data_IF_382702340714
#
_entry.id   IF_382702340714
#
_cell.length_a   1.000
_cell.length_b   1.000
_cell.length_c   1.000
_cell.angle_alpha   90.00
_cell.angle_beta   90.00
_cell.angle_gamma   90.00
#
_symmetry.space_group_name_H-M   'P 1'
#
loop_
_entity.id
_entity.type
_entity.pdbx_description
1 polymer ?
#
# COMPACT_ATOMS: atom_id res chain seq x y z
N UNK A 1 -10.52 -3.58 -24.56
CA UNK A 1 -9.75 -2.61 -24.03
C UNK A 1 -9.20 -3.14 -22.55
N UNK A 2 -8.25 -3.64 -22.29
CA UNK A 2 -7.76 -4.15 -21.01
C UNK A 2 -7.81 -3.37 -19.91
N UNK A 3 -8.00 -3.85 -18.82
CA UNK A 3 -8.46 -2.82 -17.57
C UNK A 3 -6.99 -2.73 -16.79
N UNK A 4 -6.56 -2.29 -16.32
CA UNK A 4 -5.61 -1.81 -15.30
C UNK A 4 -5.90 -1.76 -13.77
N UNK A 5 -5.38 -2.81 -13.15
CA UNK A 5 -6.13 -2.88 -11.88
C UNK A 5 -5.57 -2.03 -10.81
N UNK A 6 -6.43 -1.45 -9.78
CA UNK A 6 -6.15 -0.42 -9.84
C UNK A 6 -5.17 -0.07 -8.39
N UNK A 7 -4.50 -1.20 -7.90
CA UNK A 7 -3.56 -1.23 -7.52
C UNK A 7 -2.05 -1.12 -8.19
N UNK A 8 -2.60 -0.86 -9.59
CA UNK A 8 -1.41 -1.38 -10.48
C UNK A 8 -1.33 0.21 -11.08
N UNK A 9 0.11 0.78 -11.33
CA UNK A 9 0.19 1.89 -12.07
C UNK A 9 1.27 1.89 -13.30
N UNK A 10 1.42 1.76 -14.46
CA UNK A 10 2.01 1.55 -15.94
C UNK A 10 2.81 3.09 -15.72
N UNK A 11 4.12 2.98 -15.67
CA UNK A 11 5.09 4.08 -16.10
C UNK A 11 4.97 3.77 -17.39
N UNK A 12 5.83 5.07 -18.01
CA UNK A 12 6.01 5.31 -19.44
C UNK A 12 7.31 4.37 -20.02
N UNK A 13 7.90 3.97 -20.73
CA UNK A 13 8.48 2.76 -21.17
C UNK A 13 8.85 1.44 -20.66
N UNK A 14 7.36 0.86 -20.17
CA UNK A 14 7.38 -0.88 -20.08
C UNK A 14 8.13 -0.71 -18.37
N UNK A 15 7.93 0.09 -17.68
CA UNK A 15 7.55 -0.39 -16.24
C UNK A 15 6.76 -0.49 -15.47
N UNK A 16 6.26 -1.39 -14.89
CA UNK A 16 5.10 -1.56 -14.18
C UNK A 16 5.21 -1.90 -12.88
N UNK A 17 4.39 -0.84 -11.90
CA UNK A 17 4.50 -0.78 -10.86
C UNK A 17 3.21 -1.46 -10.31
N UNK A 18 3.39 -1.87 -9.23
CA UNK A 18 2.33 -3.29 -8.28
C UNK A 18 2.24 -3.70 -7.21
N UNK A 19 1.46 -3.88 -6.33
CA UNK A 19 1.64 -3.64 -5.03
C UNK A 19 1.15 -5.34 -4.53
N UNK A 20 2.08 -6.05 -3.74
CA UNK A 20 1.54 -7.36 -3.55
C UNK A 20 1.80 -7.92 -1.88
N UNK A 21 1.45 -9.06 -1.66
CA UNK A 21 1.68 -9.60 -0.10
C UNK A 21 1.47 -8.63 0.62
N UNK A 22 0.35 -8.08 0.77
CA UNK A 22 -0.09 -7.25 1.93
C UNK A 22 -0.85 -7.89 3.17
N UNK A 23 -0.75 -7.54 3.94
CA UNK A 23 -0.79 -8.12 5.11
C UNK A 23 -1.12 -7.52 6.19
N UNK A 24 -2.40 -7.69 6.80
CA UNK A 24 -2.73 -6.93 8.32
C UNK A 24 -3.19 -7.52 9.47
N UNK A 25 -2.11 -6.47 10.60
CA UNK A 25 -2.62 -7.60 11.99
C UNK A 25 -2.68 -6.50 13.07
N UNK A 26 -3.86 -6.69 13.62
CA UNK A 26 -3.89 -5.91 14.94
C UNK A 26 -3.91 -6.14 16.26
N UNK A 27 -3.01 -5.63 16.81
CA UNK A 27 -1.88 -5.67 18.04
C UNK A 27 -2.77 -5.13 18.97
N UNK A 28 -3.25 -5.89 20.04
CA UNK A 28 -3.98 -5.06 21.18
C UNK A 28 -3.27 -5.46 22.44
N UNK A 29 -2.08 -5.89 22.19
CA UNK A 29 -1.31 -6.20 24.21
C UNK A 29 -0.94 -5.08 24.54
N UNK A 30 -1.20 -3.84 24.05
CA UNK A 30 -1.17 -2.27 24.67
C UNK A 30 -2.23 -1.99 25.30
N UNK A 31 -2.21 -0.58 26.00
CA UNK A 31 -3.27 0.28 26.44
C UNK A 31 -3.66 0.48 25.03
N UNK A 32 -3.41 0.91 24.05
CA UNK A 32 -4.37 1.63 22.99
C UNK A 32 -3.92 0.17 21.53
N UNK A 33 -5.17 -0.53 20.84
CA UNK A 33 -4.59 -1.58 19.88
C UNK A 33 -3.70 -0.50 18.41
N UNK A 34 -3.20 -1.29 18.08
CA UNK A 34 -2.43 -0.74 16.40
C UNK A 34 -2.31 -1.49 15.62
N UNK A 35 -2.86 -0.85 14.22
CA UNK A 35 -2.76 -1.64 12.70
C UNK A 35 -1.77 -1.91 12.56
N UNK A 36 -1.00 -2.97 12.02
CA UNK A 36 0.26 -2.93 11.52
C UNK A 36 -0.24 -3.68 9.92
N UNK A 37 -0.08 -2.52 8.79
CA UNK A 37 0.06 -3.16 7.74
C UNK A 37 0.82 -3.29 6.78
N UNK A 38 1.87 -4.28 6.09
CA UNK A 38 2.97 -4.62 5.57
C UNK A 38 2.68 -5.19 4.10
N UNK A 39 3.49 -4.91 3.10
CA UNK A 39 3.28 -4.79 2.00
C UNK A 39 4.80 -5.19 1.39
N UNK A 40 4.54 -5.30 -0.11
CA UNK A 40 6.06 -5.05 -1.15
C UNK A 40 5.06 -4.27 -2.12
N UNK A 41 6.11 -3.02 -2.98
CA UNK A 41 5.39 -2.72 -4.20
C UNK A 41 6.58 -3.19 -5.31
N UNK A 42 6.54 -3.93 -6.30
CA UNK A 42 7.33 -4.87 -7.13
C UNK A 42 7.18 -3.91 -8.84
N UNK A 43 8.31 -4.13 -9.18
CA UNK A 43 8.58 -3.47 -11.20
C UNK A 43 8.36 -4.96 -11.16
N UNK A 44 7.27 -5.08 -12.15
CA UNK A 44 7.10 -6.31 -13.00
C UNK A 44 7.28 -5.57 -14.65
N UNK A 45 7.34 -4.63 -14.91
CA UNK A 45 8.21 -4.42 -16.01
C UNK A 45 9.27 -4.44 -16.66
N UNK A 46 9.37 -3.88 -17.85
CA UNK A 46 10.79 -4.35 -18.10
C UNK A 46 11.95 -2.99 -17.98
N UNK A 47 11.68 -1.97 -17.80
CA UNK A 47 12.70 -1.02 -17.25
C UNK A 47 12.19 -0.39 -15.88
N UNK A 48 13.54 0.53 -15.27
CA UNK A 48 13.21 1.06 -13.87
C UNK A 48 11.92 2.10 -14.03
N UNK A 49 11.56 1.67 -12.46
CA UNK A 49 10.52 3.05 -12.58
C UNK A 49 10.32 3.60 -11.50
N UNK A 50 9.58 4.71 -11.38
CA UNK A 50 9.63 5.25 -9.90
C UNK A 50 8.55 5.08 -9.22
N UNK A 51 9.11 5.05 -7.57
CA UNK A 51 7.73 4.07 -6.79
C UNK A 51 7.22 5.88 -6.59
N UNK A 52 5.46 5.87 -6.70
CA UNK A 52 4.73 7.03 -6.61
C UNK A 52 4.45 6.53 -4.81
N UNK A 53 3.91 7.94 -3.81
CA UNK A 53 3.77 6.97 -2.89
C UNK A 53 2.93 6.04 -2.23
N UNK A 54 2.43 5.71 -1.58
CA UNK A 54 1.78 4.56 -0.85
C UNK A 54 0.46 5.39 0.12
N UNK A 55 -0.78 4.73 -0.43
CA UNK A 55 -1.74 5.35 0.23
C UNK A 55 -2.40 4.20 0.88
N UNK A 56 -2.62 4.07 2.25
CA UNK A 56 -3.59 2.94 3.27
C UNK A 56 -5.07 3.93 3.38
N UNK A 57 -5.64 2.78 2.83
CA UNK A 57 -6.94 3.10 3.02
C UNK A 57 -7.60 2.66 4.43
N UNK A 58 -7.88 2.54 5.55
CA UNK A 58 -8.24 2.16 6.59
C UNK A 58 -10.04 2.09 6.89
N UNK A 59 -10.81 0.96 6.85
CA UNK A 59 -12.40 1.10 6.79
C UNK A 59 -12.56 0.97 7.65
N UNK A 60 -13.65 1.42 8.69
CA UNK A 60 -13.70 1.56 9.55
C UNK A 60 -14.87 0.48 9.95
N UNK A 61 -15.77 -0.07 11.16
CA UNK A 61 -16.63 -0.91 11.27
C UNK A 61 -18.44 -0.56 11.04
N UNK A 62 -17.69 1.33 11.19
CA UNK A 62 -18.41 2.51 10.75
C UNK A 62 -18.90 2.90 9.58
N UNK A 63 -18.25 2.13 8.19
CA UNK A 63 -17.98 2.37 6.88
C UNK A 63 -17.13 3.95 6.69
N UNK A 64 -16.67 4.56 7.98
CA UNK A 64 -15.68 5.76 7.69
C UNK A 64 -14.38 4.99 7.36
N UNK A 65 -13.37 5.55 6.31
CA UNK A 65 -12.38 5.86 5.88
C UNK A 65 -11.37 6.98 5.81
N UNK A 66 -10.18 6.09 6.69
CA UNK A 66 -8.83 7.44 7.09
C UNK A 66 -8.30 6.47 5.89
N UNK A 67 -7.54 7.87 5.32
CA UNK A 67 -6.56 7.87 4.59
C UNK A 67 -5.14 7.68 5.25
N UNK A 68 -4.51 7.39 5.27
CA UNK A 68 -2.95 7.96 5.45
C UNK A 68 -2.08 7.75 4.16
N UNK A 69 -1.15 8.45 4.21
CA UNK A 69 0.15 8.34 2.68
C UNK A 69 1.21 7.72 3.33
N UNK A 70 1.98 7.05 2.57
CA UNK A 70 3.06 6.81 3.33
C UNK A 70 4.23 7.05 2.08
N UNK A 71 5.19 7.49 2.40
CA UNK A 71 6.40 8.02 1.13
C UNK A 71 7.17 6.62 1.37
N UNK A 72 7.63 7.69 -0.47
CA UNK A 72 8.78 5.82 -0.86
C UNK A 72 9.78 7.12 -1.12
N UNK A 73 10.21 8.15 -0.94
CA UNK A 73 11.09 9.08 -1.45
C UNK A 73 11.38 8.89 -2.77
N UNK A 74 10.45 8.73 -3.60
CA UNK A 74 10.34 8.81 -5.37
C UNK A 74 11.47 7.51 -5.80
N UNK A 75 11.59 6.54 -4.87
CA UNK A 75 12.79 5.64 -5.25
C UNK A 75 12.42 4.93 -6.62
N UNK A 76 13.80 4.31 -7.14
CA UNK A 76 13.73 3.91 -8.39
C UNK A 76 14.12 2.27 -8.15
N UNK A 77 12.94 1.88 -8.82
CA UNK A 77 12.89 0.53 -8.69
C UNK A 77 13.32 -0.28 -10.23
N UNK A 78 14.38 -1.13 -10.16
CA UNK A 78 14.84 -1.94 -11.44
C UNK A 78 13.55 -2.74 -11.25
N UNK A 79 13.37 -3.36 -12.75
CA UNK A 79 13.10 -4.69 -13.04
C UNK A 79 13.19 -5.89 -12.09
N UNK A 80 12.05 -6.31 -11.90
CA UNK A 80 11.74 -7.37 -10.37
C UNK A 80 12.31 -7.00 -9.22
N UNK A 81 12.78 -5.63 -8.93
CA UNK A 81 12.87 -5.37 -7.48
C UNK A 81 11.94 -4.57 -6.81
N UNK A 82 12.06 -5.52 -5.93
CA UNK A 82 10.98 -5.23 -4.65
C UNK A 82 11.26 -4.15 -3.58
N UNK A 83 9.83 -3.24 -3.25
CA UNK A 83 10.50 -2.65 -2.09
C UNK A 83 9.30 -2.92 -1.25
N UNK A 84 9.71 -3.35 0.43
CA UNK A 84 9.00 -3.40 1.68
C UNK A 84 8.73 -2.69 2.29
N UNK A 85 7.33 -1.93 2.62
CA UNK A 85 7.30 -1.14 3.44
C UNK A 85 5.98 -1.80 4.87
N UNK A 86 6.29 -0.93 5.69
CA UNK A 86 5.49 -1.35 6.48
C UNK A 86 5.07 -0.37 7.50
N UNK A 87 3.54 -0.03 8.02
CA UNK A 87 3.19 0.71 8.39
C UNK A 87 2.22 0.71 9.90
N UNK A 88 2.66 1.13 10.88
CA UNK A 88 1.28 1.18 12.16
C UNK A 88 0.50 2.33 12.39
N UNK A 89 -0.53 1.93 12.15
CA UNK A 89 -1.42 2.97 12.27
C UNK A 89 -2.77 2.26 13.63
N UNK A 90 -3.82 3.70 13.72
CA UNK A 90 -4.62 3.67 14.50
C UNK A 90 -5.66 2.71 13.85
N UNK A 91 -6.30 2.02 14.98
CA UNK A 91 -7.56 1.33 14.75
C UNK A 91 -8.64 2.10 15.02
N UNK A 92 -8.95 2.03 14.12
CA UNK A 92 -10.51 2.60 13.87
C UNK A 92 -11.29 2.42 15.38
N UNK A 93 -12.32 3.40 16.48
CA UNK A 93 -13.33 2.95 16.97
C UNK A 93 -13.95 1.69 17.28
N UNK A 94 -14.51 1.43 16.47
CA UNK A 94 -15.67 0.37 16.27
C UNK A 94 -14.65 -0.88 15.36
N UNK A 95 -13.70 -0.99 15.51
CA UNK A 95 -12.76 -2.06 14.86
C UNK A 95 -12.57 -1.42 13.46
N UNK A 96 -11.76 -2.60 12.43
CA UNK A 96 -11.66 -2.85 11.15
C UNK A 96 -12.19 -3.13 10.34
N UNK A 97 -12.71 -2.75 9.30
CA UNK A 97 -13.59 -3.81 8.44
C UNK A 97 -12.74 -4.44 7.26
N UNK A 98 -11.76 -3.08 6.43
CA UNK A 98 -11.14 -3.46 6.06
C UNK A 98 -10.06 -2.40 5.22
N UNK A 99 -8.79 -2.98 4.91
CA UNK A 99 -7.82 -2.18 4.23
C UNK A 99 -7.39 -2.01 3.34
N UNK A 100 -7.36 -1.31 2.64
CA UNK A 100 -6.78 -1.04 0.56
C UNK A 100 -5.20 -0.61 1.02
N UNK A 101 -4.38 -1.27 0.05
CA UNK A 101 -3.13 -0.22 -0.31
C UNK A 101 -3.12 0.03 -1.85
N UNK A 102 -2.97 1.23 -1.85
CA UNK A 102 -2.97 1.90 -3.58
C UNK A 102 -1.98 2.57 -3.57
N UNK A 103 -1.43 3.37 -5.26
CA UNK A 103 -0.18 3.93 -5.10
C UNK A 103 -1.55 5.30 -5.02
N UNK A 104 -0.64 6.46 -4.38
CA UNK A 104 -1.41 7.49 -4.44
C UNK A 104 -0.45 8.08 -5.37
N UNK A 105 -1.50 9.04 -5.58
CA UNK A 105 -0.99 10.02 -7.18
C UNK A 105 -1.71 9.79 -8.50
#
# INVERSE_FOLDING_TARGET
VRQTPFWSVEQPEGAVLSIAGVTTRVDASGPTPVLFVDGEAVNDGLKAGQLPPLEIRVTGNDTRITRYTLGTSNRSLAPGERFGFSSRLDVPRNGVKAVAVTFAG
#
